data_IF_518040891665
#
_entry.id   IF_518040891665
#
_cell.length_a   1.000
_cell.length_b   1.000
_cell.length_c   1.000
_cell.angle_alpha   90.00
_cell.angle_beta   90.00
_cell.angle_gamma   90.00
#
_symmetry.space_group_name_H-M   'P 1'
#
loop_
_entity.id
_entity.type
_entity.pdbx_description
1 polymer ?
#
# COMPACT_ATOMS: atom_id res chain seq x y z
N UNK A 1 26.36 14.79 12.13
CA UNK A 1 26.63 15.14 11.56
C UNK A 1 26.58 14.34 10.17
N UNK A 2 25.90 14.33 9.10
CA UNK A 2 26.50 14.36 8.09
C UNK A 2 25.64 13.38 7.25
N UNK A 3 24.37 12.78 7.39
CA UNK A 3 23.83 11.55 6.21
C UNK A 3 22.40 12.15 5.36
N UNK A 4 22.54 13.68 5.55
CA UNK A 4 21.44 14.66 4.78
C UNK A 4 21.88 15.19 3.18
N UNK A 5 22.68 14.73 2.32
CA UNK A 5 23.16 15.84 1.27
C UNK A 5 23.26 15.06 0.54
N UNK A 6 22.77 13.41 -0.12
CA UNK A 6 22.91 13.15 -0.89
C UNK A 6 22.33 12.50 -2.20
N UNK A 7 20.80 13.32 -1.98
CA UNK A 7 19.53 12.94 -3.04
C UNK A 7 18.89 14.06 -3.27
N UNK A 8 19.95 14.95 -3.62
CA UNK A 8 19.75 16.21 -4.70
C UNK A 8 20.43 16.23 -5.98
N UNK A 9 19.89 15.04 -6.39
CA UNK A 9 20.51 14.54 -8.07
C UNK A 9 19.35 14.83 -9.56
N UNK A 10 18.82 15.83 -9.70
CA UNK A 10 18.44 16.15 -10.95
C UNK A 10 16.94 16.63 -10.63
N UNK A 11 16.62 17.61 -9.98
CA UNK A 11 15.23 18.83 -10.12
C UNK A 11 16.00 19.30 -11.28
N UNK A 12 15.18 19.56 -12.40
CA UNK A 12 15.45 20.54 -13.59
C UNK A 12 15.05 22.30 -12.66
N UNK A 13 16.43 22.65 -12.71
CA UNK A 13 16.26 24.16 -12.77
C UNK A 13 14.89 24.64 -12.82
N UNK A 14 13.93 24.74 -11.84
CA UNK A 14 12.75 25.67 -12.11
C UNK A 14 11.84 24.79 -11.10
N UNK A 15 11.77 23.55 -11.28
CA UNK A 15 10.82 22.91 -10.73
C UNK A 15 10.86 22.89 -9.50
N UNK A 16 9.95 23.10 -8.01
CA UNK A 16 10.53 22.15 -6.69
C UNK A 16 9.82 20.98 -6.47
N UNK A 17 10.51 20.62 -5.21
CA UNK A 17 10.96 19.20 -5.27
C UNK A 17 9.29 18.43 -5.07
N UNK A 18 8.78 17.54 -5.35
CA UNK A 18 7.57 16.83 -5.34
C UNK A 18 7.74 16.18 -3.62
N UNK A 19 7.20 16.25 -2.68
CA UNK A 19 7.01 16.00 -1.37
C UNK A 19 6.05 14.64 -1.41
N UNK A 20 5.81 13.98 -0.49
CA UNK A 20 4.64 13.39 -0.31
C UNK A 20 4.60 12.97 1.58
N UNK A 21 3.97 13.64 2.01
CA UNK A 21 3.85 13.62 3.31
C UNK A 21 2.46 12.57 3.79
N UNK A 22 2.87 11.68 5.15
CA UNK A 22 2.21 10.90 5.52
C UNK A 22 2.51 10.87 7.04
N UNK A 23 1.05 11.41 7.49
CA UNK A 23 0.78 11.22 8.84
C UNK A 23 -0.25 10.84 9.56
N UNK A 24 0.09 10.62 10.82
CA UNK A 24 -1.29 10.29 11.97
C UNK A 24 -1.84 11.17 12.50
N UNK A 25 -3.21 10.74 12.45
CA UNK A 25 -3.85 11.51 13.71
C UNK A 25 -4.29 10.63 14.63
N UNK A 26 -4.20 11.03 16.31
CA UNK A 26 -4.92 10.19 17.06
C UNK A 26 -5.93 9.76 17.48
N UNK A 27 -6.79 8.74 17.52
CA UNK A 27 -7.53 8.19 17.08
C UNK A 27 -8.82 8.85 18.41
N UNK A 28 -7.97 9.39 19.61
CA UNK A 28 -8.76 10.84 20.46
C UNK A 28 -9.71 11.45 19.52
N UNK A 29 -9.89 11.67 18.28
CA UNK A 29 -10.75 12.51 17.92
C UNK A 29 -11.46 11.50 17.06
N UNK A 30 -13.08 12.35 16.69
CA UNK A 30 -13.84 11.64 15.95
C UNK A 30 -13.45 11.48 14.05
N UNK A 31 -14.43 11.11 13.30
CA UNK A 31 -13.80 11.25 12.15
C UNK A 31 -14.35 12.63 11.28
N UNK A 32 -15.35 12.95 12.00
CA UNK A 32 -15.47 14.36 11.98
C UNK A 32 -14.34 15.47 12.24
N UNK A 33 -14.09 15.19 12.97
CA UNK A 33 -12.73 16.54 14.30
C UNK A 33 -11.96 16.13 13.25
N UNK A 34 -11.27 14.99 12.47
CA UNK A 34 -10.32 14.76 11.46
C UNK A 34 -10.05 15.37 10.50
N UNK A 35 -11.59 16.17 9.87
CA UNK A 35 -11.40 17.27 8.65
C UNK A 35 -10.99 18.33 9.14
N UNK A 36 -10.88 18.74 10.22
CA UNK A 36 -10.65 20.38 10.50
C UNK A 36 -9.22 20.63 10.96
N UNK A 37 -8.34 19.05 11.10
CA UNK A 37 -7.17 19.00 11.16
C UNK A 37 -6.28 18.59 10.33
N UNK A 38 -6.82 18.00 9.04
CA UNK A 38 -6.43 18.09 7.82
C UNK A 38 -6.82 19.78 6.70
N UNK A 39 -7.34 20.39 7.66
CA UNK A 39 -7.60 21.44 6.74
C UNK A 39 -6.34 22.36 7.64
N UNK A 40 -6.01 22.07 8.75
CA UNK A 40 -5.22 22.60 9.43
C UNK A 40 -3.54 22.53 9.11
N UNK A 41 -3.31 21.62 8.63
CA UNK A 41 -2.25 20.34 7.65
C UNK A 41 -1.97 21.05 6.21
N UNK A 42 -3.18 20.62 5.83
CA UNK A 42 -2.68 21.97 4.54
C UNK A 42 -2.71 23.63 4.23
N UNK A 43 -3.22 24.18 5.39
CA UNK A 43 -3.29 25.72 5.35
C UNK A 43 -1.48 25.86 5.89
N UNK A 44 -1.11 24.44 6.36
CA UNK A 44 -0.01 24.99 7.17
C UNK A 44 1.30 24.72 5.72
N UNK A 45 1.01 24.02 4.84
CA UNK A 45 1.59 23.78 3.61
C UNK A 45 1.74 25.54 2.92
N UNK A 46 0.03 25.51 2.43
CA UNK A 46 0.07 26.90 1.59
C UNK A 46 0.96 28.05 2.65
N UNK A 47 0.82 28.16 3.63
CA UNK A 47 1.54 29.24 4.91
C UNK A 47 2.79 29.08 4.27
N UNK A 48 3.58 27.99 4.42
CA UNK A 48 5.25 27.77 4.17
C UNK A 48 5.20 28.37 2.97
N UNK A 49 4.70 28.61 1.60
CA UNK A 49 4.29 28.30 0.22
C UNK A 49 4.55 26.83 -0.49
N UNK A 50 4.29 26.12 0.05
CA UNK A 50 3.80 24.74 -0.85
C UNK A 50 2.65 24.84 -1.50
N UNK A 51 2.64 24.08 -2.94
CA UNK A 51 1.52 23.57 -3.16
C UNK A 51 1.10 22.10 -3.46
N UNK A 52 -0.38 22.26 -2.96
CA UNK A 52 -0.91 20.91 -2.36
C UNK A 52 -1.12 20.13 -4.18
N UNK A 53 -0.87 19.32 -4.62
CA UNK A 53 -1.47 18.54 -5.36
C UNK A 53 -2.46 17.36 -5.30
N UNK A 54 -2.06 16.64 -4.05
CA UNK A 54 -2.81 15.63 -3.69
C UNK A 54 -3.11 15.68 -2.07
N UNK A 55 -4.75 15.55 -1.49
CA UNK A 55 -4.91 15.59 -0.25
C UNK A 55 -5.65 14.39 -0.13
N UNK A 56 -5.50 12.81 0.60
CA UNK A 56 -6.32 11.95 0.95
C UNK A 56 -5.97 11.31 1.73
N UNK A 57 -7.89 10.81 2.13
CA UNK A 57 -7.70 9.97 3.50
C UNK A 57 -7.97 8.65 3.17
N UNK A 58 -6.86 7.91 4.42
CA UNK A 58 -6.62 6.73 4.06
C UNK A 58 -7.39 5.85 5.05
N UNK A 59 -8.17 6.61 5.86
CA UNK A 59 -9.48 6.22 6.76
C UNK A 59 -8.35 5.36 8.21
N UNK A 60 -9.42 5.21 9.27
CA UNK A 60 -8.60 4.24 10.46
C UNK A 60 -8.18 2.94 10.49
N UNK A 61 -6.67 2.74 10.89
CA UNK A 61 -6.23 1.64 10.62
C UNK A 61 -5.68 1.45 11.94
N UNK A 62 -5.36 0.04 12.19
CA UNK A 62 -4.32 -0.40 13.45
C UNK A 62 -3.25 -0.09 13.35
N UNK A 63 -2.26 0.35 14.49
CA UNK A 63 -0.88 0.60 14.61
C UNK A 63 -0.25 -0.48 14.62
N UNK A 64 1.09 -0.62 14.12
CA UNK A 64 1.64 -1.90 14.39
C UNK A 64 2.07 -1.89 16.28
N UNK A 65 2.78 -0.69 16.56
CA UNK A 65 2.67 -1.43 17.71
C UNK A 65 2.10 0.69 18.18
N UNK A 66 1.67 0.53 19.96
CA UNK A 66 1.26 1.58 20.18
C UNK A 66 1.97 2.87 20.29
N UNK A 67 1.35 4.00 19.48
CA UNK A 67 2.31 5.29 19.28
C UNK A 67 1.64 6.06 20.83
N UNK A 68 2.16 6.77 21.47
CA UNK A 68 1.59 7.61 23.05
C UNK A 68 0.33 6.81 23.72
N UNK A 69 0.23 5.76 23.50
CA UNK A 69 -1.10 4.71 23.60
C UNK A 69 -1.69 4.12 23.26
N UNK A 70 -1.74 5.17 21.82
CA UNK A 70 -3.09 4.87 21.05
C UNK A 70 -2.89 3.66 20.24
N UNK A 71 -3.27 2.49 20.15
CA UNK A 71 -3.75 1.43 18.78
C UNK A 71 -3.88 1.39 17.34
N UNK A 72 -4.17 2.99 17.05
CA UNK A 72 -5.22 2.85 15.93
C UNK A 72 -5.12 4.23 15.67
N UNK A 73 -4.95 4.81 14.59
CA UNK A 73 -5.01 6.40 13.97
C UNK A 73 -5.71 6.46 12.85
N UNK A 74 -6.12 7.61 12.29
CA UNK A 74 -6.28 7.68 10.96
C UNK A 74 -4.79 8.09 10.50
N UNK A 75 -4.75 7.68 9.19
CA UNK A 75 -3.97 7.77 7.81
C UNK A 75 -4.51 8.93 7.13
N UNK A 76 -3.52 9.80 6.51
CA UNK A 76 -3.73 10.74 5.57
C UNK A 76 -2.62 10.84 5.18
N UNK A 77 -2.66 11.57 3.49
CA UNK A 77 -1.89 11.35 2.67
C UNK A 77 -2.00 12.78 1.65
N UNK A 78 -0.83 13.66 1.57
CA UNK A 78 -0.75 14.80 0.98
C UNK A 78 0.73 14.63 0.13
N UNK A 79 0.12 15.53 -0.96
CA UNK A 79 1.31 15.22 -2.05
C UNK A 79 1.26 16.62 -2.22
N UNK A 80 2.82 17.43 -2.27
CA UNK A 80 2.93 18.80 -2.33
C UNK A 80 4.31 19.17 -2.88
N UNK A 81 4.44 20.14 -3.83
CA UNK A 81 5.72 20.93 -4.10
C UNK A 81 5.95 22.05 -3.27
N UNK A 82 7.36 22.19 -3.04
CA UNK A 82 7.84 22.86 -2.12
C UNK A 82 8.91 23.21 -2.21
N UNK A 83 9.70 24.73 -1.92
CA UNK A 83 11.30 24.76 -1.58
C UNK A 83 11.93 24.08 -0.49
N UNK A 84 12.79 23.56 -0.74
CA UNK A 84 13.41 22.89 0.18
C UNK A 84 14.01 23.61 1.49
N UNK A 85 14.16 24.79 1.89
CA UNK A 85 14.21 25.83 2.55
C UNK A 85 13.15 26.12 3.59
N UNK A 86 11.78 25.92 2.77
CA UNK A 86 10.87 25.61 3.55
C UNK A 86 10.52 24.59 4.40
N UNK A 87 10.92 23.64 3.68
CA UNK A 87 10.36 22.18 4.31
C UNK A 87 11.07 22.02 5.86
N UNK A 88 11.93 22.20 6.45
CA UNK A 88 12.30 22.50 7.48
C UNK A 88 11.66 23.25 8.73
N UNK A 89 11.21 24.28 8.24
CA UNK A 89 9.98 25.34 9.23
C UNK A 89 8.70 24.31 9.10
N UNK A 90 8.11 23.64 8.11
CA UNK A 90 7.18 22.88 8.00
C UNK A 90 7.24 21.97 8.93
N UNK A 91 8.11 21.33 8.99
CA UNK A 91 8.40 19.65 9.70
C UNK A 91 8.74 19.91 11.23
N UNK A 92 9.22 20.90 11.77
CA UNK A 92 9.15 21.72 12.98
C UNK A 92 7.45 22.33 13.24
N UNK A 93 7.15 22.32 12.24
CA UNK A 93 5.27 23.12 12.51
C UNK A 93 4.54 22.05 12.91
N UNK A 94 5.06 20.92 11.89
CA UNK A 94 4.26 19.64 12.36
C UNK A 94 3.96 19.14 13.02
N UNK A 95 5.63 18.83 14.08
CA UNK A 95 5.83 18.37 15.19
C UNK A 95 5.38 18.64 16.62
N UNK A 96 5.07 19.87 16.30
CA UNK A 96 4.37 20.71 17.69
C UNK A 96 3.07 20.68 17.46
N UNK A 97 2.31 20.14 16.61
CA UNK A 97 0.81 19.86 16.32
C UNK A 97 0.33 18.34 17.48
N UNK A 98 0.31 18.59 18.83
CA UNK A 98 -0.53 18.00 19.21
C UNK A 98 -1.31 16.68 18.45
N UNK A 99 -2.11 16.89 17.85
CA UNK A 99 -3.18 15.83 17.25
C UNK A 99 -2.60 15.25 16.22
N UNK A 100 -1.27 15.64 15.92
CA UNK A 100 -0.54 14.52 14.99
C UNK A 100 0.40 13.78 15.75
N UNK A 101 0.39 11.77 15.80
CA UNK A 101 0.97 10.98 16.78
C UNK A 101 2.28 10.76 15.98
N UNK A 102 2.41 10.95 14.61
CA UNK A 102 3.94 11.29 13.66
C UNK A 102 3.37 11.34 12.29
N UNK A 103 4.71 11.69 12.00
CA UNK A 103 4.36 12.08 10.53
C UNK A 103 5.99 11.37 9.34
N UNK A 104 6.00 11.41 8.19
CA UNK A 104 7.09 11.40 7.94
C UNK A 104 7.06 12.15 6.00
N UNK A 105 7.70 12.51 6.08
CA UNK A 105 8.23 13.66 4.31
C UNK A 105 9.07 12.71 3.88
N UNK A 106 8.85 12.32 2.54
CA UNK A 106 9.46 11.87 2.01
C UNK A 106 9.63 12.52 0.25
N UNK A 107 11.03 12.43 -0.28
CA UNK A 107 10.51 13.20 -1.86
C UNK A 107 10.29 11.73 -2.75
N UNK A 108 9.45 12.35 -3.72
CA UNK A 108 8.17 11.52 -4.55
C UNK A 108 9.29 11.72 -5.30
N UNK A 109 10.20 10.98 -6.18
CA UNK A 109 10.56 10.90 -8.13
C UNK A 109 9.12 10.63 -8.29
N UNK A 110 8.71 11.94 -9.43
CA UNK A 110 7.65 11.87 -10.29
C UNK A 110 8.35 11.06 -11.76
N UNK A 111 7.19 9.66 -11.69
CA UNK A 111 7.36 8.48 -12.63
C UNK A 111 7.26 9.59 -13.79
N UNK A 112 8.09 9.36 -15.24
CA UNK A 112 8.05 9.97 -16.31
C UNK A 112 6.88 9.32 -17.25
N UNK A 113 6.27 9.62 -18.12
CA UNK A 113 4.84 8.91 -18.93
C UNK A 113 5.29 7.47 -19.47
N UNK A 114 6.65 7.40 -19.90
CA UNK A 114 7.23 6.59 -20.61
C UNK A 114 7.75 5.15 -19.56
N UNK A 115 8.01 5.44 -18.30
CA UNK A 115 7.67 4.63 -17.06
C UNK A 115 6.70 4.12 -16.41
N UNK A 116 5.63 4.93 -16.37
CA UNK A 116 4.40 4.46 -16.24
C UNK A 116 3.61 3.73 -17.19
N UNK A 117 4.07 3.69 -18.63
CA UNK A 117 3.93 2.97 -19.71
C UNK A 117 4.46 1.32 -19.51
N UNK A 118 5.69 1.63 -19.18
CA UNK A 118 6.37 0.59 -19.15
C UNK A 118 5.47 -0.61 -17.53
N UNK A 119 5.77 0.22 -16.59
CA UNK A 119 5.04 -0.19 -15.52
C UNK A 119 3.55 -0.86 -15.59
N UNK A 120 2.74 -0.56 -16.67
CA UNK A 120 1.49 -1.07 -16.69
C UNK A 120 1.37 -2.04 -17.60
N UNK A 121 2.87 -1.74 -18.62
CA UNK A 121 2.59 -3.54 -19.42
C UNK A 121 3.21 -3.79 -18.77
N UNK A 122 4.17 -4.57 -17.64
CA UNK A 122 4.94 -5.10 -16.54
C UNK A 122 3.40 -5.56 -16.14
N UNK A 123 3.11 -4.88 -15.32
CA UNK A 123 1.63 -5.08 -14.66
C UNK A 123 0.62 -6.55 -15.31
N UNK A 124 0.58 -6.19 -16.25
CA UNK A 124 -0.82 -6.73 -17.32
C UNK A 124 0.28 -8.16 -17.73
N UNK A 125 1.06 -8.11 -17.66
CA UNK A 125 2.02 -9.40 -17.91
C UNK A 125 2.17 -10.48 -17.19
N UNK A 126 2.15 -9.51 -15.93
CA UNK A 126 2.17 -10.46 -14.46
C UNK A 126 0.52 -11.07 -14.32
N UNK A 127 -0.02 -10.29 -14.12
CA UNK A 127 -1.60 -10.60 -14.30
C UNK A 127 -2.03 -11.28 -15.13
N UNK A 128 -2.01 -11.42 -16.42
CA UNK A 128 -1.78 -12.34 -17.32
C UNK A 128 -1.20 -13.71 -16.96
N UNK A 129 -0.01 -13.93 -16.65
CA UNK A 129 0.88 -14.61 -16.35
C UNK A 129 0.18 -16.00 -15.17
N UNK A 130 -0.19 -14.79 -14.12
CA UNK A 130 -1.13 -15.53 -12.76
C UNK A 130 -2.39 -15.88 -13.08
N UNK A 131 -3.00 -15.42 -14.42
CA UNK A 131 -4.22 -16.08 -14.60
C UNK A 131 -3.84 -17.16 -15.09
N UNK A 132 -3.05 -17.45 -15.99
CA UNK A 132 -2.44 -18.37 -16.71
C UNK A 132 -2.21 -19.69 -15.61
N UNK A 133 -1.34 -18.94 -14.35
CA UNK A 133 -1.02 -20.40 -13.60
C UNK A 133 -2.28 -20.91 -12.77
N UNK A 134 -2.92 -19.88 -12.33
CA UNK A 134 -4.19 -20.47 -11.64
C UNK A 134 -4.80 -21.26 -12.66
N UNK A 135 -4.92 -21.23 -13.89
CA UNK A 135 -5.81 -22.43 -14.94
C UNK A 135 -4.73 -23.42 -14.59
N UNK A 136 -3.79 -23.51 -15.06
CA UNK A 136 -3.24 -24.77 -14.92
C UNK A 136 -2.78 -25.51 -13.63
N UNK A 137 -2.93 -24.56 -12.31
CA UNK A 137 -2.92 -24.89 -11.60
C UNK A 137 -4.51 -25.75 -10.69
N UNK A 138 -5.70 -25.26 -11.28
CA UNK A 138 -6.71 -25.54 -11.20
C UNK A 138 -7.30 -27.19 -12.37
N UNK A 139 -6.43 -27.52 -13.56
CA UNK A 139 -6.73 -28.32 -14.25
C UNK A 139 -6.00 -29.68 -13.75
N UNK A 140 -4.97 -28.89 -13.09
CA UNK A 140 -3.94 -30.01 -12.54
C UNK A 140 -4.57 -31.28 -10.96
N UNK A 141 -5.52 -29.88 -10.69
CA UNK A 141 -6.46 -30.31 -9.52
C UNK A 141 -7.50 -31.31 -9.80
N UNK A 142 -8.39 -30.95 -11.10
CA UNK A 142 -9.30 -31.45 -11.54
C UNK A 142 -8.63 -32.98 -11.82
N UNK A 143 -7.35 -33.40 -12.75
CA UNK A 143 -6.72 -34.41 -13.03
C UNK A 143 -6.83 -35.49 -11.87
N UNK A 144 -6.17 -34.79 -10.77
CA UNK A 144 -5.72 -35.38 -9.40
C UNK A 144 -7.16 -36.11 -9.34
N UNK A 145 -8.19 -35.81 -8.71
CA UNK A 145 -9.75 -35.50 -8.70
C UNK A 145 -10.15 -36.88 -9.27
N UNK A 146 -10.21 -36.95 -10.45
CA UNK A 146 -10.33 -37.69 -11.23
C UNK A 146 -9.59 -38.82 -11.48
N UNK A 147 -8.10 -39.38 -10.80
CA UNK A 147 -7.30 -40.11 -10.34
C UNK A 147 -8.09 -40.66 -9.66
N UNK A 148 -8.03 -39.71 -8.27
CA UNK A 148 -8.51 -40.67 -6.92
C UNK A 148 -9.86 -41.09 -7.53
N UNK A 149 -11.00 -40.57 -8.11
CA UNK A 149 -12.51 -41.29 -8.48
C UNK A 149 -12.26 -42.43 -9.37
N UNK A 150 -10.85 -42.73 -10.32
CA UNK A 150 -11.09 -43.93 -10.67
C UNK A 150 -10.43 -45.15 -9.93
N UNK A 151 -9.69 -44.54 -8.83
CA UNK A 151 -8.76 -45.59 -7.52
C UNK A 151 -9.80 -46.12 -7.06
N UNK A 152 -10.65 -45.00 -6.89
CA UNK A 152 -12.38 -45.58 -5.89
C UNK A 152 -13.42 -46.78 -6.40
N UNK A 153 -13.38 -46.57 -7.84
CA UNK A 153 -13.85 -47.31 -8.89
C UNK A 153 -13.71 -48.55 -8.68
N UNK A 154 -12.22 -48.97 -8.87
CA UNK A 154 -11.14 -50.06 -8.88
C UNK A 154 -11.27 -50.78 -7.65
N UNK A 155 -11.54 -50.04 -6.64
CA UNK A 155 -11.66 -50.70 -5.24
C UNK A 155 -12.69 -51.13 -4.95
N UNK A 156 -14.09 -50.56 -5.46
CA UNK A 156 -15.24 -51.24 -5.38
C UNK A 156 -15.09 -52.31 -6.22
N UNK A 157 -14.55 -52.97 -7.19
CA UNK A 157 -14.62 -53.22 -8.15
C UNK A 157 -13.99 -54.52 -7.58
N UNK A 158 -12.91 -54.36 -7.16
CA UNK A 158 -12.16 -55.64 -6.05
C UNK A 158 -12.68 -56.48 -5.21
N UNK A 159 -13.71 -55.48 -4.36
CA UNK A 159 -14.48 -55.53 -3.55
C UNK A 159 -15.73 -56.69 -3.70
N UNK A 160 -15.95 -56.13 -4.83
CA UNK A 160 -17.11 -57.01 -5.43
C UNK A 160 -16.51 -58.45 -6.31
N UNK A 161 -15.80 -58.48 -6.45
CA UNK A 161 -15.04 -59.93 -7.02
C UNK A 161 -14.55 -60.84 -5.82
N UNK A 162 -13.92 -60.18 -4.78
CA UNK A 162 -13.33 -60.90 -3.72
C UNK A 162 -15.30 -61.47 -2.97
N UNK A 163 -15.53 -60.74 -2.87
CA UNK A 163 -17.21 -61.45 -2.42
C UNK A 163 -18.16 -62.59 -3.07
N UNK A 164 -17.52 -62.62 -4.39
CA UNK A 164 -18.25 -63.46 -5.06
C UNK A 164 -17.15 -64.97 -5.13
N UNK A 165 -16.14 -64.83 -5.12
CA UNK A 165 -15.38 -66.06 -4.90
C UNK A 165 -15.50 -66.86 -3.53
N UNK A 166 -16.37 -66.38 -2.72
CA UNK A 166 -16.64 -67.15 -1.27
C UNK A 166 -17.60 -68.02 -1.61
N UNK A 167 -18.00 -68.54 -2.43
CA UNK A 167 -19.27 -69.65 -2.98
C UNK A 167 -18.72 -70.31 -3.50
N UNK A 168 -17.70 -70.79 -3.43
CA UNK A 168 -17.30 -72.69 -3.85
C UNK A 168 -16.95 -73.72 -2.39
#
# INVERSE_FOLDING_TARGET
>A
MGFFVKIMSKVKSGEWPHYELLYLISNKFSEDEVKPIMEKVNALIVANGGEISLSEELGKKRLAYPIKGFRFGYYNLVEFDMAGENLAKFDRALRLMNEILRQQIVVKVLRTAEQVARDKKIAEKIAAKNVAAEKTAKEKVKERDKEKVDLKDLDEKLDKILETDDLL
#
